data_IF_890548800047
#
_entry.id   IF_890548800047
#
_cell.length_a   1.000
_cell.length_b   1.000
_cell.length_c   1.000
_cell.angle_alpha   90.00
_cell.angle_beta   90.00
_cell.angle_gamma   90.00
#
_symmetry.space_group_name_H-M   'P 1'
#
loop_
_entity.id
_entity.type
_entity.pdbx_description
1 polymer ?
#
# COMPACT_ATOMS: atom_id res chain seq x y z
N UNK A 1 10.59 -0.85 4.78
CA UNK A 1 9.46 -0.13 5.27
C UNK A 1 9.71 0.20 6.63
N UNK A 2 9.15 1.39 6.67
CA UNK A 2 9.53 2.20 7.74
C UNK A 2 7.73 2.21 8.70
N UNK A 3 7.84 1.36 9.46
CA UNK A 3 6.37 1.21 10.45
C UNK A 3 5.83 2.68 11.53
N UNK A 4 6.90 3.22 11.46
CA UNK A 4 6.75 4.50 12.49
C UNK A 4 6.22 5.98 12.07
N UNK A 5 6.34 5.57 10.45
CA UNK A 5 6.74 6.58 9.44
C UNK A 5 5.18 6.39 8.69
N UNK A 6 4.87 5.56 8.69
CA UNK A 6 3.94 5.08 7.83
C UNK A 6 4.26 4.61 6.36
N UNK A 7 5.35 4.36 5.88
CA UNK A 7 6.03 4.15 4.70
C UNK A 7 5.94 2.52 4.56
N UNK A 8 4.76 1.81 4.24
CA UNK A 8 4.50 0.63 3.83
C UNK A 8 5.62 0.11 2.48
N UNK A 9 5.54 1.20 1.45
CA UNK A 9 6.04 0.56 0.05
C UNK A 9 7.45 0.81 0.10
N UNK A 10 8.68 -0.35 0.28
CA UNK A 10 9.43 0.21 -0.32
C UNK A 10 9.98 0.07 -1.86
N UNK A 11 9.52 -0.52 -2.53
CA UNK A 11 9.88 -0.12 -3.95
C UNK A 11 8.55 -0.53 -5.22
N UNK A 12 8.40 0.00 -6.11
CA UNK A 12 7.51 -0.40 -7.03
C UNK A 12 7.92 -1.44 -7.89
N UNK A 13 7.78 -2.45 -8.30
CA UNK A 13 8.92 -3.27 -9.18
C UNK A 13 7.96 -3.55 -10.55
N UNK A 14 6.67 -3.68 -10.36
CA UNK A 14 5.89 -3.58 -11.57
C UNK A 14 4.62 -2.39 -11.23
N UNK A 15 4.51 -1.86 -12.66
CA UNK A 15 3.11 -1.29 -13.05
C UNK A 15 2.70 -0.96 -14.23
N UNK A 16 1.22 -1.32 -14.49
CA UNK A 16 -0.02 -0.84 -15.36
C UNK A 16 -0.84 -0.06 -15.60
N UNK A 17 -0.87 1.08 -15.95
CA UNK A 17 -1.71 1.86 -15.84
C UNK A 17 -2.95 1.04 -16.23
N UNK A 18 -3.34 0.28 -17.39
CA UNK A 18 -4.39 -0.19 -18.07
C UNK A 18 -4.09 -1.73 -18.03
N UNK A 19 -5.02 -2.41 -16.90
CA UNK A 19 -6.19 -2.56 -16.40
C UNK A 19 -6.05 -1.85 -15.04
N UNK A 20 -4.96 -1.39 -14.71
CA UNK A 20 -4.70 -0.86 -13.11
C UNK A 20 -4.04 -1.91 -12.57
N UNK A 21 -2.62 -2.08 -12.21
CA UNK A 21 -2.09 -2.90 -11.33
C UNK A 21 -0.86 -1.87 -10.77
N UNK A 22 -0.48 -2.84 -9.59
CA UNK A 22 0.88 -2.39 -9.06
C UNK A 22 1.22 -4.00 -8.34
N UNK A 23 2.92 -4.00 -8.80
CA UNK A 23 3.37 -4.72 -8.05
C UNK A 23 4.70 -4.24 -6.91
N UNK A 24 4.57 -4.16 -5.79
CA UNK A 24 5.58 -3.57 -5.21
C UNK A 24 5.91 -4.61 -4.08
N UNK A 25 7.49 -4.18 -3.29
CA UNK A 25 8.36 -5.08 -2.81
C UNK A 25 8.42 -4.42 -1.20
N UNK A 26 7.97 -4.82 -0.28
CA UNK A 26 8.22 -4.71 1.10
C UNK A 26 8.99 -5.23 1.92
N UNK A 27 9.98 -5.10 2.63
CA UNK A 27 10.44 -5.58 4.19
C UNK A 27 10.36 -5.07 5.26
N UNK A 28 9.88 -6.30 6.40
CA UNK A 28 9.48 -5.68 7.39
C UNK A 28 10.17 -5.36 8.32
N UNK A 29 10.88 -3.99 9.13
CA UNK A 29 11.95 -4.05 9.69
C UNK A 29 13.04 -4.75 10.75
N UNK A 30 13.42 -5.19 11.16
CA UNK A 30 14.10 -6.19 11.95
C UNK A 30 13.61 -5.66 13.67
N UNK A 31 14.08 -4.32 13.49
CA UNK A 31 13.34 -3.60 15.14
C UNK A 31 12.38 -2.54 14.60
N UNK A 32 11.18 -2.19 15.55
CA UNK A 32 10.71 -1.13 15.56
C UNK A 32 9.76 -0.69 16.71
N UNK A 33 10.09 0.54 17.42
CA UNK A 33 8.56 0.64 18.24
C UNK A 33 7.34 -0.02 18.44
N UNK A 34 7.09 -0.09 17.22
CA UNK A 34 5.86 -0.95 17.48
C UNK A 34 5.80 -2.45 17.65
N UNK A 35 7.47 -2.93 17.54
CA UNK A 35 7.26 -4.40 18.37
C UNK A 35 7.43 -4.90 19.49
N UNK A 36 7.50 -3.51 20.21
CA UNK A 36 7.70 -2.63 21.81
C UNK A 36 6.64 -3.56 22.64
N UNK A 37 5.48 -3.07 21.79
CA UNK A 37 4.22 -3.00 22.54
C UNK A 37 3.70 -4.55 21.89
N UNK A 38 3.84 -4.79 20.47
CA UNK A 38 3.04 -6.15 19.62
C UNK A 38 4.10 -6.83 19.34
N UNK A 39 4.26 -8.25 19.87
CA UNK A 39 4.12 -8.02 21.33
C UNK A 39 5.82 -7.99 22.32
N UNK A 40 5.40 -8.02 23.40
CA UNK A 40 7.07 -8.05 24.09
C UNK A 40 7.56 -9.73 23.70
N UNK A 41 8.74 -10.26 23.38
CA UNK A 41 8.84 -11.48 23.30
C UNK A 41 8.14 -11.92 22.18
N UNK A 42 7.26 -11.56 21.33
CA UNK A 42 6.62 -12.17 20.17
C UNK A 42 6.37 -10.90 19.39
N UNK A 43 7.35 -10.37 18.52
CA UNK A 43 6.94 -9.17 17.28
C UNK A 43 6.67 -10.06 16.45
N UNK A 44 5.36 -9.11 15.67
CA UNK A 44 4.61 -9.82 14.85
C UNK A 44 4.06 -8.02 14.46
N UNK A 45 4.17 -7.63 13.50
CA UNK A 45 3.57 -6.80 12.65
C UNK A 45 2.03 -6.43 12.48
N UNK A 46 1.06 -5.42 13.01
CA UNK A 46 -0.43 -5.41 13.51
C UNK A 46 -0.75 -5.65 11.95
N UNK A 47 -2.25 -5.84 12.35
CA UNK A 47 -2.69 -6.50 11.09
C UNK A 47 -3.18 -5.24 10.44
N UNK A 48 -3.55 -4.05 11.44
CA UNK A 48 -4.04 -2.72 10.75
C UNK A 48 -3.10 -2.14 9.82
N UNK A 49 -1.60 -2.58 9.81
CA UNK A 49 -0.52 -2.28 9.38
C UNK A 49 -0.47 -3.06 8.10
N UNK A 50 -0.82 -4.01 8.32
CA UNK A 50 -1.10 -4.84 6.94
C UNK A 50 -2.00 -4.55 5.84
N UNK A 51 -3.11 -3.67 6.21
CA UNK A 51 -4.10 -3.38 5.87
C UNK A 51 -3.62 -1.70 5.30
N UNK A 52 -2.86 -0.90 5.56
CA UNK A 52 -2.46 0.49 5.61
C UNK A 52 -0.93 -0.15 4.34
N UNK A 53 -0.59 -1.35 4.36
CA UNK A 53 0.60 -1.52 3.56
C UNK A 53 -0.51 -1.61 1.89
N UNK A 54 -1.72 -2.55 1.97
CA UNK A 54 -2.27 -2.61 1.18
C UNK A 54 -2.70 -1.44 0.36
N UNK A 55 -3.32 -0.90 1.28
CA UNK A 55 -3.90 0.70 1.03
C UNK A 55 -2.66 1.98 0.03
N UNK A 56 -1.40 1.73 0.60
CA UNK A 56 -0.65 2.62 0.14
C UNK A 56 -0.23 1.84 -1.73
N UNK A 57 -0.33 0.58 -1.44
CA UNK A 57 0.11 0.31 -2.87
C UNK A 57 -1.71 0.41 -3.90
N UNK A 58 -2.86 0.04 -3.35
CA UNK A 58 -3.63 0.84 -4.16
C UNK A 58 -3.43 1.99 -4.20
N UNK A 59 -3.13 3.23 -3.40
CA UNK A 59 -3.46 4.76 -3.71
C UNK A 59 -2.36 5.07 -4.67
N UNK A 60 -0.83 4.44 -4.90
CA UNK A 60 0.19 4.37 -5.39
C UNK A 60 -0.01 4.04 -6.80
N UNK A 61 -0.74 2.77 -7.50
CA UNK A 61 -2.08 2.48 -8.45
C UNK A 61 -2.81 3.54 -8.76
N UNK A 62 -3.58 4.39 -8.30
CA UNK A 62 -4.84 5.26 -8.87
C UNK A 62 -4.07 6.61 -9.40
N UNK A 63 -2.47 6.84 -8.19
CA UNK A 63 -1.95 7.74 -8.58
C UNK A 63 -1.52 8.07 -9.68
N UNK A 64 -0.80 6.54 -10.10
CA UNK A 64 0.11 6.64 -11.47
C UNK A 64 -0.58 6.21 -12.53
N UNK A 65 -1.42 5.78 -12.16
CA UNK A 65 -2.67 5.70 -13.65
C UNK A 65 -3.66 6.72 -13.74
N UNK A 66 -3.82 8.15 -12.77
CA UNK A 66 -4.25 9.05 -13.01
C UNK A 66 -3.05 10.23 -13.66
N UNK A 67 -2.37 9.55 -14.17
CA UNK A 67 -1.00 10.70 -14.36
C UNK A 67 -0.45 12.01 -13.19
N UNK A 68 -0.97 11.34 -12.07
CA UNK A 68 -0.46 12.07 -10.97
C UNK A 68 -1.37 13.16 -10.59
N UNK A 69 -2.76 13.26 -11.13
CA UNK A 69 -3.48 14.18 -10.56
C UNK A 69 -4.41 13.86 -9.59
N UNK A 70 -4.46 13.33 -9.28
CA UNK A 70 -5.78 13.10 -7.64
C UNK A 70 -4.94 12.20 -6.79
N UNK A 71 -5.31 12.11 -5.66
CA UNK A 71 -5.04 12.01 -4.69
C UNK A 71 -5.77 10.83 -3.81
N UNK A 72 -5.90 9.92 -3.80
CA UNK A 72 -6.38 8.88 -3.38
C UNK A 72 -6.57 9.01 -1.56
N UNK A 73 -7.87 8.83 -1.16
CA UNK A 73 -7.94 9.19 0.54
C UNK A 73 -9.00 7.68 0.84
N UNK A 74 -8.20 7.35 1.66
CA UNK A 74 -9.04 5.27 2.15
C UNK A 74 -10.20 5.96 2.75
N UNK A 75 -11.44 4.98 2.48
CA UNK A 75 -12.88 5.71 2.88
C UNK A 75 -12.92 4.21 3.77
N UNK A 76 -13.17 3.05 3.01
CA UNK A 76 -13.73 1.68 3.71
C UNK A 76 -12.50 0.75 3.13
N UNK A 77 -12.44 -0.35 3.79
CA UNK A 77 -12.10 -1.20 3.88
C UNK A 77 -12.92 -3.25 4.09
N UNK A 78 -12.83 -3.71 3.12
CA UNK A 78 -14.01 -4.38 3.44
C UNK A 78 -13.28 -6.14 2.93
N UNK A 79 -13.67 -7.19 3.23
CA UNK A 79 -13.52 -8.69 3.53
C UNK A 79 -11.94 -8.61 4.02
N UNK A 80 -11.38 -7.28 4.59
CA UNK A 80 -9.98 -7.84 5.01
C UNK A 80 -9.71 -9.40 5.82
N UNK A 81 -8.92 -9.86 5.44
CA UNK A 81 -8.36 -11.08 6.14
C UNK A 81 -6.84 -11.36 6.23
N UNK A 82 -6.56 -11.50 7.74
CA UNK A 82 -5.20 -11.80 8.29
C UNK A 82 -5.40 -13.40 8.08
N UNK A 83 -4.06 -13.94 7.17
CA UNK A 83 -4.03 -14.97 7.05
C UNK A 83 -3.23 -15.99 7.78
N UNK A 84 -1.93 -15.17 8.51
CA UNK A 84 -0.86 -15.91 9.10
C UNK A 84 -0.06 -14.47 9.61
N UNK A 85 1.00 -14.83 10.61
CA UNK A 85 1.65 -14.03 11.72
C UNK A 85 2.61 -13.13 10.26
N UNK A 86 2.79 -12.04 10.79
CA UNK A 86 3.91 -11.60 9.98
C UNK A 86 5.18 -10.95 10.89
N UNK A 87 6.53 -11.62 10.39
CA UNK A 87 7.13 -11.26 11.63
C UNK A 87 8.24 -10.19 11.05
N UNK A 88 9.07 -9.75 11.91
CA UNK A 88 10.25 -8.89 11.69
C UNK A 88 11.02 -9.65 10.40
N UNK A 89 11.67 -9.08 9.42
CA UNK A 89 12.78 -9.66 8.15
C UNK A 89 11.55 -10.42 7.36
N UNK A 90 10.62 -9.97 7.35
CA UNK A 90 9.19 -10.78 6.69
C UNK A 90 9.92 -10.00 5.19
N UNK A 91 10.07 -10.84 4.20
CA UNK A 91 9.97 -9.75 2.30
C UNK A 91 8.22 -10.31 2.21
N UNK A 92 7.93 -9.42 1.92
CA UNK A 92 6.96 -9.19 1.34
C UNK A 92 6.30 -8.61 -0.31
N UNK A 93 5.59 -9.18 -0.90
CA UNK A 93 5.29 -8.80 -2.33
C UNK A 93 3.70 -8.06 -2.27
N UNK A 94 3.62 -7.26 -2.49
CA UNK A 94 2.24 -6.56 -2.07
C UNK A 94 1.45 -6.12 -3.92
N UNK A 95 0.87 -6.58 -3.89
CA UNK A 95 -0.31 -6.41 -5.20
C UNK A 95 -1.23 -5.75 -5.04
N UNK A 96 -1.82 -4.86 -5.95
CA UNK A 96 -2.97 -4.03 -5.96
C UNK A 96 -3.67 -4.10 -7.50
N UNK A 97 -4.64 -3.99 -7.44
CA UNK A 97 -5.21 -4.77 -8.64
C UNK A 97 -6.51 -3.57 -8.64
N UNK A 98 -7.32 -2.49 -9.59
CA UNK A 98 -8.09 -1.76 -9.62
C UNK A 98 -9.48 -2.69 -10.35
N UNK A 99 -10.57 -2.36 -8.72
CA UNK A 99 -11.54 -3.27 -9.13
C UNK A 99 -12.91 -2.21 -9.84
N UNK A 100 -12.71 -1.35 -9.85
CA UNK A 100 -13.37 0.25 -10.25
C UNK A 100 -13.17 1.47 -9.92
N UNK A 101 -13.60 2.18 -10.89
CA UNK A 101 -12.98 3.47 -10.65
C UNK A 101 -14.34 4.69 -11.71
N UNK A 102 -14.51 5.48 -10.74
CA UNK A 102 -15.59 6.06 -11.18
C UNK A 102 -16.45 7.52 -10.35
N UNK A 103 -17.02 8.93 -10.79
CA UNK A 103 -17.74 9.72 -9.97
C UNK A 103 -16.80 9.65 -8.46
N UNK A 104 -15.42 10.04 -8.78
CA UNK A 104 -15.00 10.39 -7.59
C UNK A 104 -14.55 9.60 -6.77
N UNK A 105 -14.63 8.14 -7.14
CA UNK A 105 -14.00 7.39 -6.14
C UNK A 105 -13.20 5.97 -7.20
N UNK A 106 -12.38 5.45 -6.40
CA UNK A 106 -11.86 4.06 -7.07
C UNK A 106 -12.08 2.93 -5.79
N UNK A 107 -11.90 1.27 -6.36
CA UNK A 107 -12.04 0.29 -5.52
C UNK A 107 -11.07 -0.33 -5.72
N UNK A 108 -10.54 -0.97 -5.25
CA UNK A 108 -9.13 -1.95 -4.99
C UNK A 108 -9.26 -3.13 -4.46
N UNK A 109 -8.23 -4.04 -5.04
CA UNK A 109 -8.11 -5.42 -4.24
C UNK A 109 -6.60 -5.30 -3.89
N UNK A 110 -6.38 -5.48 -2.86
CA UNK A 110 -5.00 -5.80 -2.18
C UNK A 110 -4.79 -7.20 -1.61
N UNK A 111 -3.28 -7.98 -2.01
CA UNK A 111 -3.08 -8.68 -1.27
C UNK A 111 -1.64 -8.54 -1.04
N UNK A 112 -1.07 -9.47 -0.07
CA UNK A 112 0.18 -9.56 0.85
C UNK A 112 0.51 -11.30 0.12
N UNK A 113 1.89 -11.59 -0.37
CA UNK A 113 2.35 -12.66 -0.44
C UNK A 113 3.64 -12.60 0.57
N UNK A 114 4.52 -13.90 0.78
CA UNK A 114 5.58 -13.59 1.08
C UNK A 114 5.75 -15.61 0.75
N UNK A 115 7.03 -15.46 0.12
CA UNK A 115 7.12 -17.06 -0.21
C UNK A 115 6.47 -17.98 -0.78
N UNK A 116 5.57 -17.28 -2.08
CA UNK A 116 4.67 -17.85 -2.49
C UNK A 116 2.84 -18.19 -1.39
N UNK A 117 3.23 -17.35 -0.20
CA UNK A 117 1.78 -17.80 0.53
C UNK A 117 1.27 -16.12 0.87
N UNK A 118 0.06 -16.42 0.90
CA UNK A 118 -0.87 -15.23 1.38
C UNK A 118 -0.66 -15.10 2.38
N UNK A 119 -0.56 -13.94 2.92
CA UNK A 119 -0.47 -13.54 4.52
C UNK A 119 -1.58 -12.30 4.76
N UNK A 120 -1.92 -11.78 4.06
CA UNK A 120 -3.32 -11.11 4.01
C UNK A 120 -4.03 -10.26 2.55
N UNK A 121 -5.20 -10.12 2.72
CA UNK A 121 -5.80 -9.50 1.46
C UNK A 121 -7.26 -8.76 2.10
N UNK A 122 -7.35 -7.67 1.10
CA UNK A 122 -8.63 -6.75 1.31
C UNK A 122 -9.16 -6.34 0.00
N UNK A 123 -10.29 -5.57 0.07
CA UNK A 123 -10.87 -4.45 -0.75
C UNK A 123 -10.92 -3.63 -0.44
N UNK A 124 -10.38 -2.23 -1.05
CA UNK A 124 -9.75 -1.09 -0.52
C UNK A 124 -11.11 -0.16 -1.08
N UNK A 125 -11.52 1.05 -0.65
CA UNK A 125 -12.30 2.11 -1.32
C UNK A 125 -11.60 3.18 -1.30
N UNK A 126 -11.86 4.23 -2.48
CA UNK A 126 -11.01 5.95 -1.77
C UNK A 126 -11.68 6.88 -2.33
N UNK A 127 -11.90 7.60 -1.69
CA UNK A 127 -12.38 8.91 -2.47
C UNK A 127 -10.82 9.47 -3.03
N UNK A 128 -11.37 9.92 -4.50
CA UNK A 128 -10.38 10.78 -5.37
C UNK A 128 -10.28 12.31 -5.44
N UNK A 129 -9.64 12.85 -4.77
CA UNK A 129 -9.42 14.37 -4.78
C UNK A 129 -8.81 15.09 -5.71
N UNK A 130 -8.65 15.88 -6.82
CA UNK A 130 -7.62 16.67 -7.24
C UNK A 130 -6.81 17.20 -6.75
N UNK A 131 -5.41 17.28 -7.06
CA UNK A 131 -3.72 17.21 -6.12
C UNK A 131 -4.22 18.78 -6.06
N UNK A 132 -4.62 19.90 -6.84
CA UNK A 132 -5.11 20.99 -6.66
C UNK A 132 -6.10 21.30 -5.96
N UNK A 133 -6.40 20.59 -5.24
CA UNK A 133 -7.12 20.92 -3.74
C UNK A 133 -6.75 20.38 -2.80
N UNK A 134 -5.68 19.87 -2.58
CA UNK A 134 -5.22 19.44 -1.05
C UNK A 134 -3.39 19.98 -1.30
N UNK A 135 -2.71 20.43 -0.25
CA UNK A 135 -1.12 20.51 -0.24
C UNK A 135 -0.53 19.47 -0.24
N UNK A 136 -0.52 18.76 -0.64
CA UNK A 136 0.03 16.91 -0.81
C UNK A 136 0.65 16.73 -1.84
N UNK A 137 0.64 17.63 -3.15
CA UNK A 137 1.00 17.20 -4.40
C UNK A 137 2.60 16.50 -4.09
N UNK A 138 3.59 17.93 -3.63
CA UNK A 138 4.91 17.79 -4.13
C UNK A 138 5.44 16.73 -2.80
N UNK A 139 5.12 16.45 -1.97
CA UNK A 139 5.35 15.15 -0.85
C UNK A 139 4.84 14.31 -1.44
N UNK A 140 4.12 13.61 -1.95
CA UNK A 140 3.34 12.49 -2.92
C UNK A 140 4.26 12.21 -3.96
N UNK A 141 4.47 13.13 -4.79
CA UNK A 141 5.59 13.24 -6.04
C UNK A 141 6.83 12.91 -5.53
N UNK A 142 7.46 13.22 -4.42
CA UNK A 142 8.64 12.63 -3.73
C UNK A 142 8.11 11.30 -3.53
N UNK A 143 7.45 11.31 -2.71
CA UNK A 143 7.84 9.73 -1.97
C UNK A 143 7.03 8.50 -3.21
N UNK A 144 6.59 9.28 -4.30
CA UNK A 144 6.40 8.53 -5.65
C UNK A 144 7.63 8.25 -6.26
N UNK A 145 9.04 9.21 -6.18
CA UNK A 145 9.90 8.81 -6.90
C UNK A 145 10.90 8.04 -5.86
N UNK A 146 10.91 8.15 -4.87
CA UNK A 146 11.90 7.43 -4.14
C UNK A 146 11.50 5.94 -3.81
N UNK A 147 10.20 5.72 -4.35
CA UNK A 147 9.76 4.06 -4.46
C UNK A 147 9.78 3.88 -5.52
N UNK A 148 10.27 4.47 -7.01
CA UNK A 148 10.80 4.15 -8.37
C UNK A 148 9.11 4.35 -9.08
N UNK A 149 8.52 4.64 -8.59
CA UNK A 149 7.16 4.34 -9.19
C UNK A 149 6.81 5.34 -10.73
N UNK A 150 7.27 6.84 -10.55
CA UNK A 150 7.19 7.52 -11.06
C UNK A 150 8.21 6.83 -12.78
N UNK A 151 9.20 6.36 -12.47
CA UNK A 151 10.17 5.59 -13.86
C UNK A 151 9.57 4.47 -14.40
N UNK A 152 8.23 4.11 -14.01
CA UNK A 152 7.51 2.84 -14.59
C UNK A 152 5.74 3.45 -14.73
N UNK A 153 5.34 4.94 -14.21
CA UNK A 153 4.23 5.24 -14.73
C UNK A 153 3.93 6.43 -15.93
#
# INVERSE_FOLDING_TARGET
>A
MLLEYFQMIDKVVAFDGDPGRLTAHSTVPAESTVFEGHFPGMPIVPGVLLVETMAQAGGFMIIGRSGFSVMPFLMSVDKAKMRDFVKPETEMVVEAELLHEGSGFAVTKGKITSAGKTLADCQLKYRTIPFDQTPLADVIRKRASEIGLDALA
#
